data_IF_795785336479
#
_entry.id   IF_795785336479
#
_cell.length_a   1.000
_cell.length_b   1.000
_cell.length_c   1.000
_cell.angle_alpha   90.00
_cell.angle_beta   90.00
_cell.angle_gamma   90.00
#
_symmetry.space_group_name_H-M   'P 1'
#
loop_
_entity.id
_entity.type
_entity.pdbx_description
1 polymer ?
#
# COMPACT_ATOMS: atom_id res chain seq x y z
N UNK A 1 -31.18 43.08 17.53
CA UNK A 1 -30.92 41.74 18.14
C UNK A 1 -31.53 40.57 17.44
N UNK A 2 -32.65 40.24 17.19
CA UNK A 2 -33.27 38.69 16.40
C UNK A 2 -32.43 38.92 15.06
N UNK A 3 -32.27 39.74 14.54
CA UNK A 3 -31.88 39.41 13.19
C UNK A 3 -30.45 38.40 13.27
N UNK A 4 -29.31 39.31 14.56
CA UNK A 4 -28.17 38.65 14.39
C UNK A 4 -28.44 37.50 14.92
N UNK A 5 -29.16 36.69 15.39
CA UNK A 5 -29.40 35.33 16.21
C UNK A 5 -29.60 34.30 14.82
N UNK A 6 -30.52 35.13 14.12
CA UNK A 6 -30.87 34.17 12.45
C UNK A 6 -29.66 33.96 12.18
N UNK A 7 -28.68 34.58 11.69
CA UNK A 7 -27.48 35.30 10.92
C UNK A 7 -26.48 33.87 11.89
N UNK A 8 -26.23 33.86 12.80
CA UNK A 8 -25.41 32.79 13.87
C UNK A 8 -25.89 31.50 13.49
N UNK A 9 -27.05 31.32 13.59
CA UNK A 9 -27.94 30.16 13.09
C UNK A 9 -27.38 29.41 11.73
N UNK A 10 -27.77 30.32 10.71
CA UNK A 10 -27.63 29.97 9.45
C UNK A 10 -26.00 29.67 8.92
N UNK A 11 -24.87 29.96 10.09
CA UNK A 11 -23.95 30.26 9.53
C UNK A 11 -23.33 28.63 10.13
N UNK A 12 -23.75 28.29 11.61
CA UNK A 12 -23.40 26.93 11.94
C UNK A 12 -23.86 25.82 11.70
N UNK A 13 -25.47 25.81 10.62
CA UNK A 13 -25.99 25.39 9.54
C UNK A 13 -24.72 24.84 8.44
N UNK A 14 -24.37 25.78 7.99
CA UNK A 14 -23.21 25.82 6.93
C UNK A 14 -21.93 24.81 7.23
N UNK A 15 -21.50 24.71 8.61
CA UNK A 15 -20.49 24.08 9.14
C UNK A 15 -20.77 22.52 9.07
N UNK A 16 -21.73 22.50 8.97
CA UNK A 16 -22.13 20.20 9.29
C UNK A 16 -21.38 19.58 7.79
N UNK A 17 -20.73 20.26 6.71
CA UNK A 17 -20.34 19.42 5.88
C UNK A 17 -18.62 19.17 6.13
N UNK A 18 -19.07 18.23 7.23
CA UNK A 18 -17.14 17.64 7.31
C UNK A 18 -16.92 17.34 6.18
N UNK A 19 -15.83 17.56 5.43
CA UNK A 19 -15.05 17.25 4.12
C UNK A 19 -14.53 15.53 4.45
N UNK A 20 -15.25 14.37 4.18
CA UNK A 20 -14.72 13.28 4.41
C UNK A 20 -13.34 13.85 3.17
N UNK A 21 -12.40 13.38 3.43
CA UNK A 21 -11.23 13.46 2.65
C UNK A 21 -10.92 11.95 2.19
N UNK A 22 -11.79 12.19 0.74
CA UNK A 22 -11.48 10.79 0.11
C UNK A 22 -10.28 10.51 -0.35
N UNK A 23 -9.76 9.05 0.47
CA UNK A 23 -8.31 8.42 0.12
C UNK A 23 -8.24 8.58 -1.35
N UNK A 24 -7.42 8.90 -1.75
CA UNK A 24 -6.72 9.10 -3.40
C UNK A 24 -6.35 7.64 -3.76
N UNK A 25 -6.99 7.11 -5.09
CA UNK A 25 -6.84 5.36 -5.33
C UNK A 25 -5.78 5.81 -6.31
N UNK A 26 -4.64 4.81 -6.03
CA UNK A 26 -3.64 4.49 -6.90
C UNK A 26 -3.28 2.98 -7.29
N UNK A 27 -2.64 2.64 -8.20
CA UNK A 27 -2.76 1.16 -8.78
C UNK A 27 -1.19 1.13 -9.16
N UNK A 28 -0.74 -0.14 -9.02
CA UNK A 28 0.84 -0.84 -9.69
C UNK A 28 0.32 -1.84 -10.13
N UNK A 29 1.19 -1.96 -11.58
CA UNK A 29 0.76 -3.16 -12.41
C UNK A 29 2.27 -4.14 -11.53
N UNK A 30 2.07 -5.32 -10.94
CA UNK A 30 2.78 -6.46 -10.43
C UNK A 30 3.13 -7.13 -12.13
N UNK A 31 3.94 -7.10 -12.91
CA UNK A 31 4.46 -8.04 -13.91
C UNK A 31 5.49 -8.59 -13.62
N UNK A 32 5.36 -9.77 -12.79
CA UNK A 32 6.02 -10.89 -12.28
C UNK A 32 6.38 -12.34 -13.65
N UNK A 33 6.13 -11.93 -14.45
CA UNK A 33 6.21 -13.36 -15.32
C UNK A 33 6.95 -12.83 -16.42
N UNK A 34 6.84 -11.58 -17.02
CA UNK A 34 8.15 -11.18 -18.19
C UNK A 34 9.73 -11.12 -17.60
N UNK A 35 9.68 -10.50 -16.19
CA UNK A 35 10.98 -10.68 -15.36
C UNK A 35 11.54 -11.59 -15.09
N UNK A 36 12.66 -11.72 -15.66
CA UNK A 36 13.56 -12.69 -14.68
C UNK A 36 13.83 -12.19 -13.36
N UNK A 37 13.83 -14.02 -12.62
CA UNK A 37 13.84 -13.64 -11.02
C UNK A 37 15.16 -12.71 -10.27
N UNK A 38 15.62 -12.70 -10.69
CA UNK A 38 17.38 -12.46 -10.55
C UNK A 38 16.87 -10.30 -10.61
N UNK A 39 16.24 -10.04 -11.55
CA UNK A 39 15.89 -8.39 -11.94
C UNK A 39 14.38 -7.77 -11.69
N UNK A 40 13.46 -8.90 -10.76
CA UNK A 40 12.29 -8.24 -9.77
C UNK A 40 13.05 -7.35 -8.85
N UNK A 41 11.91 -6.33 -8.94
CA UNK A 41 12.02 -5.36 -7.99
C UNK A 41 10.95 -5.54 -6.72
N UNK A 42 10.28 -6.79 -6.93
CA UNK A 42 8.58 -7.12 -6.58
C UNK A 42 8.91 -8.51 -6.23
N UNK A 43 8.87 -9.08 -5.03
CA UNK A 43 8.86 -10.52 -4.77
C UNK A 43 7.01 -10.23 -3.91
N UNK A 44 6.56 -11.50 -4.38
CA UNK A 44 5.10 -11.70 -3.98
C UNK A 44 5.12 -13.02 -3.38
N UNK A 45 5.02 -12.77 -1.91
CA UNK A 45 4.56 -14.50 -1.15
C UNK A 45 3.05 -14.18 -0.15
N UNK A 46 2.67 -15.38 0.45
CA UNK A 46 1.69 -15.77 1.64
C UNK A 46 2.57 -16.18 2.89
N UNK A 47 1.96 -15.61 3.44
CA UNK A 47 1.92 -16.00 4.75
C UNK A 47 0.58 -15.78 5.81
N UNK A 48 0.78 -16.78 6.52
CA UNK A 48 -0.94 -17.67 7.08
C UNK A 48 -1.61 -17.28 6.42
N UNK A 49 -2.61 -16.14 6.56
CA UNK A 49 -3.72 -15.48 5.82
C UNK A 49 -3.55 -14.23 4.98
N UNK A 50 -2.33 -13.75 4.92
CA UNK A 50 -2.42 -12.83 4.26
C UNK A 50 -1.21 -12.76 3.01
N UNK A 51 -1.17 -11.72 2.11
CA UNK A 51 -0.58 -12.18 0.76
C UNK A 51 0.24 -10.76 1.00
N UNK A 52 1.76 -10.96 1.04
CA UNK A 52 2.99 -9.72 1.00
C UNK A 52 3.25 -9.39 -0.18
N UNK A 53 3.58 -7.98 -0.71
CA UNK A 53 4.44 -7.43 -1.49
C UNK A 53 5.39 -6.92 -1.01
N UNK A 54 6.57 -7.71 -1.25
CA UNK A 54 7.75 -6.57 -0.90
C UNK A 54 8.64 -6.18 -1.73
N UNK A 55 8.69 -4.95 -2.21
CA UNK A 55 9.60 -3.84 -3.21
C UNK A 55 11.28 -4.06 -2.68
N UNK A 56 11.96 -4.31 -3.28
CA UNK A 56 13.43 -4.50 -3.25
C UNK A 56 14.22 -4.00 -4.21
N UNK A 57 15.27 -2.75 -4.16
CA UNK A 57 16.39 -2.41 -4.86
C UNK A 57 17.23 -3.70 -4.98
N UNK A 58 17.96 -4.10 -5.71
CA UNK A 58 19.10 -5.45 -5.98
C UNK A 58 20.09 -4.16 -6.06
N UNK A 59 19.96 -2.96 -6.12
CA UNK A 59 21.08 -2.07 -5.92
C UNK A 59 21.11 -1.50 -4.56
N UNK A 60 20.58 -1.86 -3.77
CA UNK A 60 20.46 -1.40 -2.45
C UNK A 60 20.97 -2.68 -1.25
N UNK A 61 21.82 -2.45 0.04
CA UNK A 61 22.16 -3.76 0.69
C UNK A 61 20.72 -4.18 1.67
N UNK A 62 20.23 -4.93 1.78
CA UNK A 62 18.95 -5.04 2.58
C UNK A 62 18.78 -5.26 3.64
N UNK A 63 20.10 -4.38 4.75
CA UNK A 63 20.25 -3.87 6.15
C UNK A 63 20.10 -2.48 6.44
N UNK A 64 19.54 -1.97 5.57
CA UNK A 64 19.19 -0.44 5.57
C UNK A 64 18.16 0.47 5.88
N UNK A 65 17.73 0.71 7.10
CA UNK A 65 16.69 1.52 7.12
C UNK A 65 16.02 2.15 5.99
N UNK A 66 15.03 1.87 5.81
CA UNK A 66 13.81 2.96 4.55
C UNK A 66 13.66 2.26 3.16
N UNK A 67 14.29 1.38 2.00
CA UNK A 67 14.28 1.46 1.12
C UNK A 67 13.31 -0.25 0.61
N UNK A 68 12.85 -0.33 1.49
CA UNK A 68 11.86 -1.78 1.36
C UNK A 68 10.55 -1.34 1.40
N UNK A 69 10.17 -0.97 0.77
CA UNK A 69 8.13 -0.36 0.66
C UNK A 69 7.72 -2.22 0.66
N UNK A 70 6.77 -2.69 1.92
CA UNK A 70 6.22 -3.61 2.02
C UNK A 70 5.09 -3.58 2.34
N UNK A 71 4.11 -4.65 1.33
CA UNK A 71 2.73 -4.29 1.55
C UNK A 71 1.80 -5.28 1.78
N UNK A 72 0.60 -5.33 2.77
CA UNK A 72 0.05 -6.58 2.74
C UNK A 72 -1.53 -6.58 2.67
N UNK A 73 -2.28 -7.71 1.56
CA UNK A 73 -3.34 -7.61 1.44
C UNK A 73 -3.88 -8.73 2.80
N UNK A 74 -4.94 -8.42 3.40
CA UNK A 74 -5.34 -9.29 4.14
C UNK A 74 -7.05 -9.89 3.66
N UNK A 75 -7.42 -10.61 4.32
CA UNK A 75 -8.72 -11.05 3.90
C UNK A 75 -9.86 -10.84 3.53
N UNK A 76 -9.89 -9.32 4.25
CA UNK A 76 -11.26 -8.66 4.25
C UNK A 76 -10.91 -7.95 3.02
N UNK A 77 -10.06 -7.55 2.71
CA UNK A 77 -9.39 -6.68 1.56
C UNK A 77 -10.18 -6.80 -0.07
N UNK A 78 -10.82 -5.76 -0.55
CA UNK A 78 -10.80 -5.95 -2.04
C UNK A 78 -10.18 -7.16 -3.15
N UNK A 79 -11.00 -7.54 -3.91
CA UNK A 79 -10.13 -8.69 -4.58
C UNK A 79 -10.85 -9.28 -5.98
N UNK A 80 -10.59 -8.33 -6.98
CA UNK A 80 -11.11 -8.71 -8.10
C UNK A 80 -10.17 -9.27 -9.39
N UNK A 81 -11.07 -9.78 -9.64
CA UNK A 81 -10.37 -10.67 -11.26
C UNK A 81 -11.09 -10.27 -12.43
N UNK A 82 -9.85 -10.58 -13.47
CA UNK A 82 -10.05 -9.68 -14.50
C UNK A 82 -9.49 -10.75 -15.66
N UNK A 83 -10.52 -10.62 -16.61
CA UNK A 83 -9.54 -11.81 -18.10
C UNK A 83 -8.89 -10.83 -18.93
N UNK A 84 -8.86 -9.28 -18.85
CA UNK A 84 -8.11 -8.31 -19.58
C UNK A 84 -7.32 -7.40 -18.08
N UNK A 85 -6.30 -6.96 -19.08
CA UNK A 85 -6.05 -5.32 -18.23
C UNK A 85 -6.84 -4.63 -17.71
N UNK A 86 -7.03 -4.13 -16.43
CA UNK A 86 -7.79 -3.08 -15.85
C UNK A 86 -7.45 -1.99 -16.44
N UNK A 87 -8.27 -0.92 -16.81
CA UNK A 87 -8.31 0.85 -17.71
C UNK A 87 -7.68 1.20 -16.88
N UNK A 88 -6.81 0.93 -15.42
CA UNK A 88 -6.28 2.00 -14.63
C UNK A 88 -4.42 2.98 -15.08
N UNK A 89 -4.47 3.72 -14.55
CA UNK A 89 -3.44 4.68 -14.71
C UNK A 89 -2.69 4.14 -13.65
N UNK A 90 -1.51 2.85 -14.46
CA UNK A 90 -0.41 2.57 -13.56
C UNK A 90 0.76 3.15 -13.20
N UNK A 91 1.07 3.29 -11.77
CA UNK A 91 2.06 3.97 -11.35
C UNK A 91 3.40 2.93 -11.75
N UNK A 92 4.31 4.19 -11.98
CA UNK A 92 5.45 3.35 -12.12
C UNK A 92 6.07 3.21 -10.64
N UNK A 93 7.84 2.09 -10.69
CA UNK A 93 8.36 2.37 -9.53
C UNK A 93 8.52 3.15 -8.76
N UNK A 94 9.22 4.24 -9.72
CA UNK A 94 9.85 5.58 -9.30
C UNK A 94 8.64 5.98 -8.80
N UNK A 95 7.66 6.44 -9.40
CA UNK A 95 6.73 6.81 -8.61
C UNK A 95 6.02 6.60 -7.38
N UNK A 96 5.98 5.07 -7.05
CA UNK A 96 5.33 4.30 -6.11
C UNK A 96 6.53 4.89 -5.11
N UNK A 97 7.99 4.72 -5.28
CA UNK A 97 9.22 4.61 -4.14
C UNK A 97 8.46 5.79 -4.05
N UNK A 98 9.05 7.18 -4.98
CA UNK A 98 8.66 9.06 -4.52
C UNK A 98 7.58 9.04 -3.12
N UNK A 99 6.11 8.43 -3.52
CA UNK A 99 5.23 7.94 -2.79
C UNK A 99 5.87 7.42 -1.15
N UNK A 100 5.93 5.92 -1.23
CA UNK A 100 6.28 5.74 0.22
C UNK A 100 7.51 6.54 1.09
N UNK A 101 8.35 6.85 0.33
CA UNK A 101 9.77 7.73 1.19
C UNK A 101 8.95 9.34 1.04
N UNK A 102 7.74 10.02 0.79
CA UNK A 102 7.43 10.71 0.90
C UNK A 102 6.48 11.26 2.20
N UNK A 103 5.74 9.80 2.24
CA UNK A 103 4.21 9.78 2.81
C UNK A 103 4.61 9.06 3.63
N UNK A 104 5.23 8.36 4.19
CA UNK A 104 6.04 7.41 5.37
C UNK A 104 5.00 6.62 6.00
N UNK A 105 4.39 7.03 7.20
CA UNK A 105 3.57 7.23 8.00
C UNK A 105 2.08 7.03 7.66
N UNK A 106 1.92 8.09 6.64
CA UNK A 106 0.50 8.79 6.47
C UNK A 106 0.41 7.83 5.17
N UNK A 107 0.97 6.72 4.44
CA UNK A 107 0.36 6.46 3.47
C UNK A 107 -0.95 5.54 3.21
N UNK A 108 -1.20 4.89 4.15
CA UNK A 108 -2.43 4.33 4.34
C UNK A 108 -3.63 5.36 4.66
N UNK A 109 -2.98 6.49 4.80
CA UNK A 109 -4.25 7.89 5.73
C UNK A 109 -4.78 7.92 3.97
N UNK A 110 -3.51 8.11 3.14
CA UNK A 110 -4.16 9.26 1.83
C UNK A 110 -4.35 8.29 0.92
N UNK A 111 -3.92 6.99 0.81
CA UNK A 111 -3.97 6.55 -0.63
C UNK A 111 -5.12 5.19 -0.05
N UNK A 112 -5.75 4.77 -0.99
CA UNK A 112 -6.02 3.24 -1.45
C UNK A 112 -5.48 2.83 -2.17
N UNK A 113 -4.16 1.90 -1.73
CA UNK A 113 -3.28 1.04 -2.72
C UNK A 113 -3.91 -0.24 -3.63
N UNK A 114 -3.68 -0.20 -4.61
CA UNK A 114 -4.18 -1.82 -5.05
C UNK A 114 -2.66 -1.78 -6.42
N UNK A 115 -2.55 -3.79 -5.76
CA UNK A 115 -1.69 -3.88 -6.61
C UNK A 115 -2.34 -4.82 -7.77
N UNK A 116 -1.82 -5.15 -9.05
CA UNK A 116 -2.69 -5.72 -10.25
C UNK A 116 -1.52 -7.04 -10.54
N UNK A 117 -1.90 -8.08 -10.20
CA UNK A 117 -0.92 -8.57 -10.54
C UNK A 117 -1.32 -10.00 -11.69
N UNK A 118 -0.26 -9.67 -13.01
CA UNK A 118 -0.19 -11.32 -14.28
C UNK A 118 -0.22 -12.27 -13.89
N UNK A 119 -1.53 -13.17 -13.97
CA UNK A 119 -1.62 -14.59 -13.36
C UNK A 119 -1.08 -15.50 -14.28
N UNK A 120 -0.48 -16.87 -14.07
CA UNK A 120 0.23 -17.63 -15.00
C UNK A 120 -1.02 -17.72 -16.27
N UNK A 121 -2.37 -17.87 -15.95
CA UNK A 121 -3.64 -18.27 -16.84
C UNK A 121 -3.10 -16.99 -17.02
N UNK A 122 -2.84 -15.82 -17.53
CA UNK A 122 -3.05 -14.67 -18.30
C UNK A 122 -4.42 -13.89 -17.75
N UNK A 123 -4.75 -13.61 -16.63
CA UNK A 123 -5.58 -12.96 -15.92
C UNK A 123 -5.11 -12.24 -15.17
N UNK A 124 -5.44 -11.20 -14.46
CA UNK A 124 -5.27 -9.85 -13.50
C UNK A 124 -6.10 -10.01 -12.48
N UNK A 125 -4.99 -9.98 -11.55
CA UNK A 125 -5.86 -9.98 -10.03
C UNK A 125 -5.48 -8.87 -9.10
N UNK A 126 -6.10 -8.09 -8.65
CA UNK A 126 -6.41 -6.71 -8.33
C UNK A 126 -6.64 -6.95 -6.61
N UNK A 127 -5.75 -6.41 -6.18
CA UNK A 127 -6.06 -6.34 -4.57
C UNK A 127 -6.19 -5.07 -3.89
N UNK A 128 -6.38 -4.60 -2.91
CA UNK A 128 -6.47 -3.71 -2.10
C UNK A 128 -5.06 -4.14 -1.26
N UNK A 129 -4.39 -2.84 -0.95
CA UNK A 129 -3.05 -3.07 -0.10
C UNK A 129 -2.71 -2.58 0.67
N UNK A 130 -1.79 -2.63 2.03
CA UNK A 130 -1.71 -1.48 2.86
C UNK A 130 -0.09 -1.62 3.03
N UNK A 131 0.61 -0.57 3.29
CA UNK A 131 1.70 -0.11 3.59
C UNK A 131 1.53 -0.85 4.98
N UNK A 132 2.38 -1.90 4.99
CA UNK A 132 3.31 -2.91 6.64
C UNK A 132 4.63 -1.81 7.10
N UNK A 133 4.87 -1.30 8.06
CA UNK A 133 6.22 -1.56 8.58
C UNK A 133 6.83 -2.56 8.95
N UNK A 134 7.70 -2.54 8.28
CA UNK A 134 8.56 -3.69 8.56
C UNK A 134 9.21 -3.16 10.40
N UNK A 135 8.67 -4.03 11.24
CA UNK A 135 9.36 -3.49 12.84
C UNK A 135 10.84 -4.02 12.65
N UNK A 136 11.78 -3.03 13.02
CA UNK A 136 13.11 -3.52 13.26
C UNK A 136 13.23 -5.08 13.62
N UNK A 137 13.63 -5.80 13.27
CA UNK A 137 14.25 -7.05 14.37
C UNK A 137 14.57 -6.58 15.59
N UNK A 138 13.75 -6.75 16.62
CA UNK A 138 14.54 -6.84 18.01
C UNK A 138 15.12 -8.30 18.39
N UNK A 139 16.37 -7.77 18.57
CA UNK A 139 17.40 -9.03 19.10
C UNK A 139 16.56 -9.79 20.36
N UNK A 140 16.02 -10.69 19.58
CA UNK A 140 15.78 -12.00 20.82
C UNK A 140 16.89 -12.90 20.85
N UNK A 141 17.55 -12.33 21.69
CA UNK A 141 18.82 -13.65 22.21
C UNK A 141 18.41 -14.22 23.33
N UNK A 142 18.35 -15.71 23.44
CA UNK A 142 17.98 -16.32 24.70
C UNK A 142 19.69 -16.53 25.36
N UNK A 143 20.07 -16.31 26.36
CA UNK A 143 21.65 -17.11 26.84
C UNK A 143 21.32 -18.17 27.18
N UNK A 144 21.29 -19.47 26.14
CA UNK A 144 21.52 -19.98 26.79
C UNK A 144 22.44 -20.57 27.55
N UNK A 145 22.57 -20.69 29.50
CA UNK A 145 23.63 -20.99 29.65
C UNK A 145 23.83 -22.52 29.89
N UNK A 146 25.05 -22.88 29.20
CA UNK A 146 25.03 -24.46 29.32
C UNK A 146 24.94 -24.95 31.14
N UNK A 147 24.39 -25.65 31.28
CA UNK A 147 24.24 -26.92 32.72
C UNK A 147 25.48 -27.68 32.42
#
# INVERSE_FOLDING_TARGET
>A
MERIIIMIVFCLLLSTRGFSQDRKEIHYLADTLSTDKSNRILEIGKEASFTYYMFFCPCVPPYGMGYNLSFASYKEDKITLSDTLPKFEFLSWKELSKLGATQHADFNDKFKFFITELLPDKKYLTREVRIVRYREPIRDFTIISPR
#
